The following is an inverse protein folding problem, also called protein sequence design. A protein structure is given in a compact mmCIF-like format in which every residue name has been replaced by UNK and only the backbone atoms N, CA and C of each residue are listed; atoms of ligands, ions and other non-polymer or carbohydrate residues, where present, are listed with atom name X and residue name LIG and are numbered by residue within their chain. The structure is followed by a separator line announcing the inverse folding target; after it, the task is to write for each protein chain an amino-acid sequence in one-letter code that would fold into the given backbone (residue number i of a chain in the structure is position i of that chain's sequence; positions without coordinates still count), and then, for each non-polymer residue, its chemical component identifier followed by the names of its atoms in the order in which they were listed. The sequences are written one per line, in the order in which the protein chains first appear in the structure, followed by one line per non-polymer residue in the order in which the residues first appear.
data_IF_309379295930
#
_entry.id   IF_309379295930
#
_cell.length_a   1.000
_cell.length_b   1.000
_cell.length_c   1.000
_cell.angle_alpha   90.00
_cell.angle_beta   90.00
_cell.angle_gamma   90.00
#
_symmetry.space_group_name_H-M   'P 1'
#
loop_
_entity.id
_entity.type
_entity.pdbx_description
1 polymer ?
#
# COMPACT_ATOMS: atom_id res chain seq x y z
N UNK A 1 13.39 29.23 1.89
CA UNK A 1 13.69 28.56 1.03
C UNK A 1 13.00 26.61 1.39
N UNK A 2 11.67 26.57 1.19
CA UNK A 2 11.49 24.83 1.18
C UNK A 2 12.44 24.58 0.80
N UNK A 3 12.77 23.12 1.18
CA UNK A 3 13.91 22.31 0.95
C UNK A 3 13.19 22.02 -0.52
N UNK A 4 13.82 21.49 -1.92
CA UNK A 4 13.71 20.96 -3.06
C UNK A 4 12.88 19.55 -2.92
N UNK A 5 13.25 18.63 -1.97
CA UNK A 5 12.86 17.63 -1.71
C UNK A 5 11.50 17.35 -1.19
N UNK A 6 11.11 18.46 -0.37
CA UNK A 6 10.04 18.95 0.40
C UNK A 6 8.94 19.31 -0.45
N UNK A 7 9.32 20.13 -1.99
CA UNK A 7 8.44 20.21 -2.79
C UNK A 7 7.97 19.09 -3.39
N UNK A 8 9.15 18.40 -3.87
CA UNK A 8 8.94 17.38 -4.77
C UNK A 8 7.82 16.67 -3.78
N UNK A 9 7.88 15.85 -3.10
CA UNK A 9 6.72 15.15 -1.67
C UNK A 9 6.40 15.84 -1.48
N UNK A 10 5.93 16.94 -1.67
CA UNK A 10 4.16 17.72 -1.69
C UNK A 10 4.09 17.82 -3.14
N UNK A 11 4.40 17.58 -4.49
CA UNK A 11 3.73 17.03 -5.46
C UNK A 11 3.56 15.91 -5.51
N UNK A 12 4.55 14.79 -5.46
CA UNK A 12 4.09 13.12 -5.55
C UNK A 12 2.82 12.87 -4.49
N UNK A 13 2.54 13.65 -3.49
CA UNK A 13 0.92 13.45 -2.75
C UNK A 13 -0.05 14.52 -3.50
N UNK A 14 0.18 14.88 -4.75
CA UNK A 14 -1.05 16.14 -5.49
C UNK A 14 -1.29 15.21 -6.55
N UNK A 15 -0.02 14.36 -7.32
CA UNK A 15 -0.30 14.07 -8.73
C UNK A 15 -1.34 12.78 -8.71
N UNK A 16 -1.51 12.20 -9.80
CA UNK A 16 -2.43 10.91 -9.94
C UNK A 16 -1.40 9.35 -9.02
N UNK A 17 -1.68 8.78 -7.97
CA UNK A 17 -1.16 7.74 -7.46
C UNK A 17 -0.83 6.77 -8.69
N UNK A 18 -1.62 6.58 -9.36
CA UNK A 18 -1.58 5.76 -10.37
C UNK A 18 -0.24 5.69 -11.60
N UNK A 19 0.41 6.80 -11.35
CA UNK A 19 1.68 7.36 -12.24
C UNK A 19 2.61 7.52 -11.30
N UNK A 20 2.24 6.95 -9.94
CA UNK A 20 3.84 7.34 -9.06
C UNK A 20 5.29 7.07 -10.00
N UNK A 21 5.40 6.02 -10.62
CA UNK A 21 6.52 5.71 -11.38
C UNK A 21 6.79 6.25 -12.23
N UNK A 22 6.05 6.77 -13.26
CA UNK A 22 6.37 7.91 -14.39
C UNK A 22 6.38 9.22 -13.82
N UNK A 23 5.74 9.57 -12.79
CA UNK A 23 6.18 10.63 -11.95
C UNK A 23 7.37 10.96 -11.16
N UNK A 24 7.96 9.81 -10.70
CA UNK A 24 9.37 9.51 -9.92
C UNK A 24 10.35 9.96 -10.79
N UNK A 25 10.18 8.99 -11.91
CA UNK A 25 11.15 9.18 -13.39
C UNK A 25 10.88 10.91 -13.75
N UNK A 26 10.14 11.58 -13.91
CA UNK A 26 10.42 12.52 -14.73
C UNK A 26 10.89 13.57 -13.51
N UNK A 27 9.88 13.65 -12.41
CA UNK A 27 11.11 14.48 -11.50
C UNK A 27 12.67 13.89 -11.00
N UNK A 28 13.09 12.86 -11.12
CA UNK A 28 14.43 12.21 -11.18
C UNK A 28 15.03 12.77 -12.67
N UNK A 29 14.32 12.91 -13.66
CA UNK A 29 14.71 13.35 -15.38
C UNK A 29 15.17 15.22 -14.75
N UNK A 30 14.24 15.91 -13.88
CA UNK A 30 14.73 17.52 -13.51
C UNK A 30 15.86 17.54 -12.59
N UNK A 31 15.66 16.90 -11.93
CA UNK A 31 16.52 17.29 -10.80
C UNK A 31 17.36 15.79 -9.99
N UNK A 32 18.14 15.04 -11.24
CA UNK A 32 19.06 14.33 -11.09
C UNK A 32 19.96 14.23 -9.88
N UNK A 33 20.12 15.09 -9.33
CA UNK A 33 21.12 15.10 -8.12
C UNK A 33 20.33 14.81 -6.29
N UNK A 34 19.03 15.17 -7.13
CA UNK A 34 18.27 14.21 -5.87
C UNK A 34 17.49 13.34 -5.47
N UNK A 35 18.17 12.63 -7.10
CA UNK A 35 17.50 10.96 -7.11
C UNK A 35 17.61 10.05 -5.91
N UNK A 36 18.62 10.15 -5.47
CA UNK A 36 18.71 8.86 -4.35
C UNK A 36 18.11 9.40 -2.96
N UNK A 37 17.50 10.60 -2.65
CA UNK A 37 17.12 11.23 -1.53
C UNK A 37 15.65 10.88 -1.90
N UNK A 38 14.59 11.27 -3.13
CA UNK A 38 13.51 11.10 -3.85
C UNK A 38 13.50 9.78 -3.88
N UNK A 39 14.25 8.34 -4.38
CA UNK A 39 13.88 7.03 -4.19
C UNK A 39 13.79 6.42 -2.50
N UNK A 40 14.65 7.31 -1.75
CA UNK A 40 14.45 6.53 -0.87
C UNK A 40 13.32 7.28 0.19
N UNK A 41 12.54 8.15 -0.28
CA UNK A 41 11.41 8.88 0.30
C UNK A 41 9.73 8.38 -0.05
N UNK A 42 10.35 8.50 -1.50
CA UNK A 42 9.16 7.87 -1.85
C UNK A 42 8.75 6.13 -2.72
N UNK A 43 7.86 5.61 -1.78
CA UNK A 43 7.53 4.55 -1.80
C UNK A 43 7.04 4.50 -3.49
N UNK A 44 7.12 3.67 -4.38
CA UNK A 44 6.84 2.89 -5.59
C UNK A 44 5.97 1.33 -5.60
N UNK A 45 4.89 1.35 -6.22
CA UNK A 45 4.30 -0.04 -6.36
C UNK A 45 5.22 -0.88 -7.02
N UNK A 46 4.68 -1.93 -5.75
CA UNK A 46 5.89 -3.49 -5.76
C UNK A 46 5.82 -4.19 -7.22
N UNK A 47 7.27 -4.22 -7.92
CA UNK A 47 7.12 -4.94 -8.87
C UNK A 47 7.41 -6.89 -8.55
N UNK A 48 6.84 -7.48 -9.63
CA UNK A 48 6.89 -8.88 -9.62
C UNK A 48 8.17 -9.41 -10.40
N UNK A 49 8.93 -9.82 -9.86
CA UNK A 49 10.31 -10.74 -10.48
C UNK A 49 10.24 -12.17 -10.03
N UNK A 50 10.72 -13.53 -10.65
CA UNK A 50 10.71 -14.44 -10.67
C UNK A 50 12.38 -14.78 -11.06
N UNK A 51 12.49 -15.59 -8.94
CA UNK A 51 13.74 -16.08 -9.19
C UNK A 51 14.11 -17.24 -10.20
N UNK A 52 14.99 -17.24 -10.98
CA UNK A 52 15.31 -18.49 -11.99
C UNK A 52 15.80 -19.51 -11.06
N UNK A 53 16.63 -19.71 -10.26
CA UNK A 53 17.20 -20.35 -9.55
C UNK A 53 16.05 -21.27 -8.21
N UNK A 54 15.20 -20.67 -7.91
CA UNK A 54 14.37 -21.28 -6.83
C UNK A 54 13.07 -21.73 -7.50
N UNK A 55 13.06 -20.83 -8.58
CA UNK A 55 11.00 -21.46 -9.30
C UNK A 55 10.19 -20.56 -8.49
N UNK A 56 10.97 -19.30 -7.92
CA UNK A 56 9.92 -18.42 -6.98
C UNK A 56 9.56 -17.49 -7.00
N UNK A 57 8.41 -16.63 -7.50
CA UNK A 57 8.14 -14.95 -7.67
C UNK A 57 9.03 -14.47 -6.17
N UNK A 58 9.22 -13.06 -6.31
CA UNK A 58 9.38 -12.37 -5.67
C UNK A 58 9.11 -11.15 -5.74
N UNK A 59 8.95 -10.07 -4.59
CA UNK A 59 8.08 -8.80 -4.80
C UNK A 59 9.69 -7.75 -4.74
N UNK A 60 10.10 -7.26 -5.86
CA UNK A 60 10.84 -6.22 -6.16
C UNK A 60 11.11 -4.90 -5.90
N UNK A 61 11.86 -4.38 -4.78
CA UNK A 61 11.39 -2.76 -4.47
C UNK A 61 12.82 -1.91 -4.69
N UNK A 62 13.38 -0.60 -3.72
CA UNK A 62 14.52 -0.37 -3.55
C UNK A 62 15.12 -0.77 -2.64
N UNK A 63 14.95 -1.36 -2.01
CA UNK A 63 15.50 -2.06 -0.37
C UNK A 63 15.72 -3.13 -0.47
N UNK A 64 15.73 -4.21 -2.13
CA UNK A 64 16.41 -4.93 -2.47
C UNK A 64 16.99 -4.74 -3.65
N UNK A 65 17.64 -3.59 -4.19
CA UNK A 65 18.07 -3.19 -5.38
C UNK A 65 19.53 -2.87 -5.06
N UNK A 66 20.08 -3.16 -6.04
CA UNK A 66 21.55 -2.61 -6.11
C UNK A 66 22.04 -2.74 -7.58
N UNK A 67 22.06 -0.79 -8.21
CA UNK A 67 22.20 -0.84 -9.18
C UNK A 67 20.83 -0.95 -10.19
N UNK A 68 20.82 -1.78 -10.89
CA UNK A 68 19.81 -2.23 -12.14
C UNK A 68 19.33 -4.03 -11.38
N UNK A 69 19.89 -4.87 -10.43
CA UNK A 69 19.74 -5.70 -9.90
C UNK A 69 18.99 -5.64 -9.20
N UNK A 70 17.95 -7.00 -8.75
CA UNK A 70 17.50 -6.98 -7.56
C UNK A 70 17.73 -8.36 -7.26
N UNK A 71 18.10 -8.48 -5.44
CA UNK A 71 17.86 -9.43 -4.84
C UNK A 71 16.88 -10.19 -4.49
N UNK A 72 16.73 -11.81 -4.64
CA UNK A 72 15.92 -12.41 -4.65
C UNK A 72 16.06 -13.19 -2.97
N UNK A 73 14.76 -12.81 -2.43
CA UNK A 73 14.78 -13.55 -0.91
C UNK A 73 15.03 -15.02 -0.92
N UNK A 74 14.84 -15.64 -1.75
CA UNK A 74 15.12 -17.32 -2.18
C UNK A 74 16.72 -17.75 -2.49
N UNK A 75 16.70 -17.71 -3.19
CA UNK A 75 18.47 -17.95 -3.63
C UNK A 75 19.76 -16.89 -3.20
N UNK A 76 19.27 -15.58 -2.47
CA UNK A 76 19.94 -14.84 -2.19
C UNK A 76 20.76 -14.30 -2.96
N UNK A 77 20.94 -14.59 -4.50
CA UNK A 77 21.41 -14.18 -5.84
C UNK A 77 20.82 -13.11 -6.62
N UNK A 78 21.19 -12.19 -6.93
CA UNK A 78 20.90 -10.64 -7.75
C UNK A 78 20.41 -11.61 -9.10
N UNK A 79 19.77 -10.75 -9.47
CA UNK A 79 19.17 -10.45 -11.53
C UNK A 79 18.79 -9.17 -11.39
N UNK A 80 19.89 -8.86 -12.54
CA UNK A 80 21.06 -9.68 -13.27
C UNK A 80 22.15 -9.62 -12.29
N UNK A 81 22.71 -10.88 -12.65
CA UNK A 81 23.90 -10.95 -11.45
C UNK A 81 24.90 -10.04 -11.38
N UNK A 82 25.41 -9.85 -9.82
CA UNK A 82 26.55 -9.13 -9.28
C UNK A 82 27.30 -9.91 -8.59
N UNK A 83 28.92 -8.97 -8.93
CA UNK A 83 29.56 -10.16 -7.88
C UNK A 83 29.70 -8.97 -6.90
N UNK A 84 29.48 -8.06 -6.76
CA UNK A 84 29.39 -7.63 -5.66
C UNK A 84 27.97 -6.17 -4.64
N UNK A 85 27.64 -7.28 -4.81
CA UNK A 85 25.87 -6.86 -4.59
C UNK A 85 25.80 -6.61 -2.81
N UNK A 86 25.11 -5.87 -2.45
CA UNK A 86 24.77 -6.10 -1.39
C UNK A 86 24.23 -6.98 -0.79
N UNK A 87 25.04 -7.55 0.32
CA UNK A 87 24.44 -8.99 1.31
C UNK A 87 24.42 -9.16 2.56
N UNK A 88 23.00 -9.90 3.22
CA UNK A 88 23.17 -9.40 4.40
C UNK A 88 23.95 -10.38 5.31
N UNK A 89 24.61 -10.23 6.66
CA UNK A 89 25.54 -11.02 7.32
C UNK A 89 24.75 -12.35 7.09
N UNK A 90 25.14 -13.57 7.26
CA UNK A 90 25.26 -14.93 7.54
C UNK A 90 23.63 -14.89 8.60
N UNK A 91 24.09 -14.26 9.97
CA UNK A 91 23.51 -14.65 11.06
C UNK A 91 22.06 -13.92 10.64
N UNK A 92 22.08 -12.61 9.48
CA UNK A 92 20.86 -11.91 9.55
C UNK A 92 19.98 -12.90 8.83
N UNK A 93 21.03 -12.98 7.36
CA UNK A 93 19.94 -14.23 6.43
C UNK A 93 19.34 -15.17 6.85
N UNK A 94 20.30 -15.68 7.99
CA UNK A 94 19.49 -16.98 8.81
C UNK A 94 17.65 -16.72 9.26
N UNK A 95 17.84 -15.57 9.84
CA UNK A 95 16.73 -14.65 9.79
C UNK A 95 15.84 -14.49 9.08
N UNK A 96 16.36 -13.34 8.05
CA UNK A 96 15.33 -13.02 6.83
C UNK A 96 14.98 -14.65 5.78
N UNK A 97 15.28 -15.75 6.56
CA UNK A 97 14.81 -17.20 5.58
C UNK A 97 13.91 -17.25 6.97
N UNK A 98 14.06 -17.23 8.03
CA UNK A 98 12.63 -17.50 8.69
C UNK A 98 11.63 -16.65 8.79
N UNK A 99 12.15 -14.95 8.74
CA UNK A 99 11.32 -14.30 8.39
C UNK A 99 10.23 -14.17 6.93
N UNK A 100 10.82 -14.58 5.96
CA UNK A 100 9.76 -15.13 4.58
C UNK A 100 8.75 -15.83 4.95
N UNK A 101 9.61 -17.27 5.86
CA UNK A 101 8.62 -18.24 6.02
C UNK A 101 7.10 -17.79 6.88
N UNK A 102 7.51 -16.97 7.49
CA UNK A 102 7.00 -16.30 8.86
C UNK A 102 5.42 -15.75 7.78
N UNK A 103 6.50 -14.42 7.13
CA UNK A 103 5.09 -13.69 6.50
C UNK A 103 4.42 -14.30 5.38
N UNK A 104 4.82 -15.61 4.41
CA UNK A 104 4.49 -16.16 3.45
C UNK A 104 3.48 -16.79 4.41
N UNK A 105 3.34 -17.77 5.83
CA UNK A 105 1.79 -18.11 5.96
C UNK A 105 1.43 -17.22 6.79
N UNK A 106 1.70 -15.74 7.09
CA UNK A 106 0.67 -14.47 7.66
C UNK A 106 -0.13 -13.78 6.30
N UNK A 107 0.45 -14.03 4.98
CA UNK A 107 -0.07 -13.64 3.60
C UNK A 107 -0.87 -14.64 3.55
N UNK A 108 -0.38 -15.88 3.59
CA UNK A 108 -1.95 -17.09 3.08
C UNK A 108 -3.29 -16.66 4.32
N UNK A 109 -3.08 -16.37 5.74
CA UNK A 109 -3.91 -16.33 6.32
C UNK A 109 -4.84 -15.02 6.11
N UNK A 110 -3.99 -14.20 5.64
CA UNK A 110 -4.87 -12.70 5.57
C UNK A 110 -5.32 -11.84 3.92
N UNK A 111 -4.31 -12.47 3.07
CA UNK A 111 -4.89 -12.45 1.67
C UNK A 111 -5.08 -13.59 1.08
N UNK A 112 -5.16 -14.42 1.47
CA UNK A 112 -5.07 -16.19 0.65
C UNK A 112 -5.35 -16.05 -0.89
N UNK A 113 -3.77 -15.85 -0.46
CA UNK A 113 -3.07 -15.80 -2.33
C UNK A 113 -2.07 -14.94 -2.16
N UNK A 114 -1.91 -13.81 -3.09
CA UNK A 114 -0.68 -13.19 -3.21
C UNK A 114 1.04 -13.29 -3.05
N UNK A 115 1.73 -12.40 -3.16
CA UNK A 115 2.99 -12.75 -2.76
C UNK A 115 3.89 -12.00 -1.91
N UNK A 116 4.43 -12.40 -1.27
CA UNK A 116 5.30 -11.91 -0.05
C UNK A 116 6.80 -11.84 -0.22
N UNK A 117 7.54 -11.11 0.13
CA UNK A 117 9.02 -10.76 0.47
C UNK A 117 9.67 -10.29 1.40
N UNK A 118 10.56 -10.84 2.13
CA UNK A 118 11.20 -9.83 3.14
C UNK A 118 12.95 -9.79 3.01
N UNK A 119 13.03 -8.72 3.15
CA UNK A 119 14.88 -8.23 3.17
C UNK A 119 15.12 -7.50 4.55
N UNK A 120 16.22 -8.06 5.09
CA UNK A 120 16.77 -7.69 6.30
C UNK A 120 18.51 -7.04 5.33
N UNK A 121 18.94 -6.19 6.43
CA UNK A 121 19.95 -5.48 6.13
C UNK A 121 20.49 -5.05 7.48
N UNK A 122 22.11 -5.29 7.43
CA UNK A 122 22.77 -4.60 8.94
C UNK A 122 23.20 -3.05 8.94
N UNK A 123 23.00 -2.36 9.57
CA UNK A 123 22.56 -1.33 10.33
C UNK A 123 24.24 -0.82 11.13
N UNK A 124 25.00 -0.47 10.45
CA UNK A 124 25.79 0.40 11.04
C UNK A 124 26.42 0.72 12.65
N UNK A 125 25.16 0.65 13.47
CA UNK A 125 25.60 0.71 14.52
C UNK A 125 24.89 -0.19 15.78
N UNK A 126 24.84 -1.41 14.94
CA UNK A 126 24.92 -2.62 15.61
C UNK A 126 23.62 -3.14 15.46
N UNK A 127 22.36 -2.40 15.08
CA UNK A 127 20.87 -2.86 14.73
C UNK A 127 21.44 -3.41 12.78
N UNK A 128 19.97 -3.90 13.04
CA UNK A 128 19.19 -3.88 11.72
C UNK A 128 17.93 -3.78 11.09
N UNK A 129 17.70 -3.35 9.92
CA UNK A 129 17.02 -3.07 9.24
C UNK A 129 16.11 -4.05 8.65
N UNK A 130 15.00 -4.13 8.15
CA UNK A 130 13.73 -5.19 7.18
C UNK A 130 12.91 -4.29 6.65
N UNK A 131 12.62 -4.53 5.46
CA UNK A 131 11.26 -4.57 4.42
C UNK A 131 10.08 -5.92 4.41
N UNK A 132 9.11 -5.76 5.20
CA UNK A 132 7.85 -7.08 4.65
C UNK A 132 7.54 -6.23 3.46
N UNK A 133 7.12 -6.71 2.31
CA UNK A 133 6.77 -6.73 1.21
C UNK A 133 5.38 -7.68 0.93
N UNK A 134 4.17 -7.06 0.89
CA UNK A 134 2.71 -8.24 0.69
C UNK A 134 2.04 -7.37 -0.38
N UNK A 135 1.93 -7.87 -1.68
CA UNK A 135 1.30 -7.96 -3.15
C UNK A 135 -0.06 -8.64 -3.18
N UNK A 136 -1.44 -8.16 -3.61
CA UNK A 136 -2.56 -8.87 -4.01
C UNK A 136 -3.28 -7.99 -5.52
N UNK A 137 -2.93 -8.83 -6.31
CA UNK A 137 -3.61 -8.64 -7.59
C UNK A 137 -5.08 -9.30 -7.54
N UNK A 138 -6.24 -8.23 -7.70
CA UNK A 138 -7.46 -8.43 -8.00
C UNK A 138 -7.67 -8.52 -9.55
N UNK A 139 -7.37 -10.05 -10.51
CA UNK A 139 -7.60 -9.81 -11.59
C UNK A 139 -8.92 -10.19 -11.90
N UNK A 140 -9.51 -9.38 -12.84
CA UNK A 140 -10.65 -9.66 -13.45
C UNK A 140 -11.13 -11.07 -14.23
N UNK A 141 -12.02 -11.79 -14.05
CA UNK A 141 -12.39 -13.00 -14.83
C UNK A 141 -12.98 -12.10 -16.12
N UNK A 142 -13.88 -11.24 -16.51
CA UNK A 142 -14.65 -10.32 -17.04
C UNK A 142 -14.12 -9.04 -16.77
N UNK A 143 -14.85 -8.08 -18.25
CA UNK A 143 -14.61 -6.77 -18.20
C UNK A 143 -15.33 -5.99 -17.85
N UNK A 144 -16.52 -6.57 -16.30
CA UNK A 144 -17.44 -5.65 -15.66
C UNK A 144 -16.90 -6.63 -14.51
N UNK A 145 -16.01 -7.00 -13.57
CA UNK A 145 -15.64 -7.11 -12.26
C UNK A 145 -14.66 -6.88 -12.28
N UNK A 146 -14.64 -5.89 -10.99
CA UNK A 146 -13.78 -5.48 -10.04
C UNK A 146 -12.25 -5.89 -9.95
N UNK A 147 -11.42 -5.22 -10.96
CA UNK A 147 -10.01 -4.92 -10.91
C UNK A 147 -9.79 -4.22 -9.55
N UNK A 148 -8.29 -4.68 -9.37
CA UNK A 148 -7.29 -3.93 -8.55
C UNK A 148 -6.12 -4.40 -7.68
N UNK A 149 -5.61 -3.56 -7.12
CA UNK A 149 -4.23 -4.14 -6.30
C UNK A 149 -4.02 -3.62 -4.79
N UNK A 150 -3.41 -4.62 -4.16
CA UNK A 150 -3.18 -3.77 -2.31
C UNK A 150 -1.45 -4.15 -2.44
N UNK A 151 -0.62 -3.20 -2.58
CA UNK A 151 0.81 -3.02 -2.06
C UNK A 151 1.25 -2.83 -0.76
N UNK A 152 1.41 -3.59 0.39
CA UNK A 152 1.91 -3.63 1.65
C UNK A 152 3.82 -3.37 1.57
N UNK A 153 3.94 -2.22 2.21
CA UNK A 153 5.41 -1.90 2.27
C UNK A 153 5.59 -1.82 3.78
N UNK A 154 6.22 -2.13 4.68
CA UNK A 154 6.71 -2.18 6.21
C UNK A 154 8.05 -2.22 6.36
N UNK A 155 8.56 -0.62 6.43
CA UNK A 155 10.20 -0.93 6.63
C UNK A 155 10.16 -0.78 8.02
N UNK A 156 10.96 -1.57 8.91
CA UNK A 156 11.15 -1.23 9.89
C UNK A 156 12.75 -1.38 10.39
N UNK A 157 13.18 -0.35 11.84
CA UNK A 157 14.48 -0.44 11.95
C UNK A 157 14.71 -1.38 13.63
N UNK A 158 15.90 -2.35 13.85
CA UNK A 158 15.90 -2.50 15.41
C UNK A 158 16.88 -2.53 15.61
N UNK A 159 17.16 -1.47 16.46
CA UNK A 159 18.13 -1.52 17.73
C UNK A 159 18.17 -1.86 18.62
N UNK A 160 18.75 -3.01 18.69
CA UNK A 160 19.28 -4.05 20.24
C UNK A 160 19.79 -3.13 21.08
N UNK A 161 19.25 -3.71 22.54
CA UNK A 161 19.78 -2.86 23.64
C UNK A 161 19.66 -4.16 24.76
N UNK A 162 20.38 -5.12 24.78
CA UNK A 162 20.76 -5.82 26.06
C UNK A 162 19.78 -7.23 25.54
N UNK A 163 18.42 -6.72 26.35
CA UNK A 163 17.52 -8.05 26.24
C UNK A 163 16.23 -7.74 25.76
N UNK A 164 16.12 -6.32 25.73
CA UNK A 164 15.08 -5.21 24.96
C UNK A 164 15.37 -5.22 23.27
N UNK A 165 14.78 -4.80 22.33
CA UNK A 165 14.69 -3.89 21.05
C UNK A 165 14.04 -2.64 20.98
N UNK A 166 14.61 -1.64 20.65
CA UNK A 166 13.97 -0.45 19.98
C UNK A 166 13.37 -0.48 18.49
N UNK A 167 12.16 -0.78 17.99
CA UNK A 167 11.07 -0.98 17.05
C UNK A 167 10.84 0.23 16.38
N UNK A 168 11.49 0.78 15.20
CA UNK A 168 10.75 1.63 14.68
C UNK A 168 9.69 1.12 13.20
N UNK A 169 8.82 1.39 13.08
CA UNK A 169 8.14 0.82 11.71
C UNK A 169 7.38 1.94 11.08
N UNK A 170 7.49 1.79 10.01
CA UNK A 170 6.82 2.72 9.13
C UNK A 170 6.43 2.07 8.20
N UNK A 171 5.11 2.13 8.03
CA UNK A 171 4.14 1.25 6.98
C UNK A 171 3.62 1.72 5.93
N UNK A 172 3.10 1.97 4.78
CA UNK A 172 2.74 2.37 3.57
C UNK A 172 1.99 0.84 3.13
N UNK A 173 0.68 1.56 2.89
CA UNK A 173 -0.38 0.82 1.70
C UNK A 173 -0.54 1.42 0.85
N UNK A 174 -0.81 0.92 -0.82
CA UNK A 174 -1.36 0.86 -1.85
C UNK A 174 -2.28 0.41 -2.40
N UNK A 175 -3.43 1.11 -2.43
CA UNK A 175 -4.91 0.68 -2.88
C UNK A 175 -5.28 1.34 -4.30
N UNK A 176 -5.63 0.48 -5.15
CA UNK A 176 -6.36 0.74 -5.88
C UNK A 176 -7.14 -0.03 -6.24
N UNK A 177 -8.75 0.48 -7.03
CA UNK A 177 -9.74 -0.52 -6.97
C UNK A 177 -10.34 0.55 -8.26
N UNK A 178 -10.72 -0.39 -9.19
CA UNK A 178 -11.20 0.19 -10.50
C UNK A 178 -12.47 -0.91 -11.13
N UNK A 179 -13.47 -0.31 -10.65
CA UNK A 179 -15.05 -0.90 -11.44
C UNK A 179 -15.62 -0.49 -12.63
N UNK A 180 -16.01 -1.28 -13.31
CA UNK A 180 -16.94 -1.08 -14.63
C UNK A 180 -18.16 -1.90 -14.77
N UNK A 181 -19.02 -0.40 -14.35
CA UNK A 181 -20.56 -0.49 -15.09
C UNK A 181 -20.84 -1.27 -16.29
N UNK A 182 -21.21 -2.35 -16.52
CA UNK A 182 -21.30 -2.49 -18.09
C UNK A 182 -23.05 -2.75 -18.20
N UNK A 183 -23.50 -1.83 -19.08
CA UNK A 183 -25.18 -1.97 -19.27
C UNK A 183 -24.86 -3.38 -19.59
N UNK A 184 -25.93 -4.06 -18.80
CA UNK A 184 -26.35 -5.90 -18.79
C UNK A 184 -26.76 -5.83 -20.19
N UNK A 185 -26.33 -5.67 -21.81
CA UNK A 185 -27.20 -5.96 -22.49
C UNK A 185 -27.22 -7.30 -23.23
N UNK A 186 -26.51 -8.15 -22.28
CA UNK A 186 -27.23 -9.46 -22.64
C UNK A 186 -28.05 -9.94 -21.69
N UNK A 187 -29.03 -9.07 -21.00
CA UNK A 187 -30.32 -9.79 -20.42
C UNK A 187 -31.45 -8.77 -20.68
N UNK A 188 -31.35 -8.15 -21.88
CA UNK A 188 -32.01 -7.58 -22.14
C UNK A 188 -33.47 -7.86 -23.08
N UNK A 189 -33.58 -9.14 -23.08
CA UNK A 189 -34.39 -10.23 -23.63
C UNK A 189 -35.28 -10.20 -23.22
N UNK A 190 -36.11 -8.86 -22.69
CA UNK A 190 -37.76 -8.94 -21.98
C UNK A 190 -37.91 -8.12 -21.22
N UNK A 191 -37.54 -6.76 -21.33
CA UNK A 191 -38.84 -5.84 -20.12
C UNK A 191 -39.60 -4.58 -21.03
N UNK A 192 -40.52 -4.57 -21.38
CA UNK A 192 -42.05 -3.57 -21.63
C UNK A 192 -41.41 -2.28 -22.37
N UNK A 193 -41.67 -1.84 -23.09
CA UNK A 193 -41.80 -0.49 -23.51
C UNK A 193 -42.86 0.68 -22.74
N UNK A 194 -41.64 0.99 -21.64
CA UNK A 194 -41.81 2.37 -21.46
C UNK A 194 -40.86 3.02 -21.50
N UNK A 195 -40.36 3.95 -22.14
CA UNK A 195 -39.39 4.91 -22.13
C UNK A 195 -39.11 6.41 -21.21
N UNK A 196 -37.94 5.00 -20.36
CA UNK A 196 -37.26 5.97 -19.41
C UNK A 196 -36.26 6.23 -19.56
N UNK A 197 -35.93 7.56 -19.50
CA UNK A 197 -35.05 8.14 -20.16
C UNK A 197 -33.56 6.93 -20.01
N UNK A 198 -33.07 6.19 -21.72
CA UNK A 198 -31.94 5.68 -21.80
C UNK A 198 -30.32 6.01 -21.42
N UNK A 199 -30.28 6.61 -19.88
CA UNK A 199 -28.98 7.09 -19.38
C UNK A 199 -28.44 5.55 -19.57
N UNK A 200 -27.55 5.02 -20.63
CA UNK A 200 -26.29 4.19 -19.90
C UNK A 200 -25.40 4.38 -19.36
N UNK A 201 -25.98 3.18 -18.21
CA UNK A 201 -24.85 3.04 -17.32
C UNK A 201 -23.75 2.45 -17.66
N UNK A 202 -23.24 3.10 -18.14
CA UNK A 202 -21.38 3.22 -18.59
C UNK A 202 -20.41 3.37 -18.25
N UNK A 203 -20.26 3.64 -16.73
CA UNK A 203 -19.20 4.55 -16.06
C UNK A 203 -18.02 3.61 -15.68
N UNK A 204 -16.87 4.01 -15.79
CA UNK A 204 -15.42 3.36 -14.68
C UNK A 204 -15.70 4.28 -13.43
N UNK A 205 -15.28 3.58 -12.19
CA UNK A 205 -15.07 4.79 -11.18
C UNK A 205 -13.55 3.99 -10.82
N UNK A 206 -12.43 4.61 -10.53
CA UNK A 206 -10.84 4.41 -10.28
C UNK A 206 -10.75 5.08 -8.52
N UNK A 207 -10.92 4.37 -7.94
CA UNK A 207 -10.55 4.58 -6.20
C UNK A 207 -9.28 4.52 -6.26
N UNK A 208 -8.09 5.14 -5.92
CA UNK A 208 -6.11 4.84 -5.79
C UNK A 208 -5.77 5.74 -5.07
N UNK A 209 -4.86 5.55 -4.57
CA UNK A 209 -4.07 6.21 -3.45
C UNK A 209 -3.23 5.25 -2.54
N UNK A 210 -2.37 5.98 -1.83
CA UNK A 210 -1.73 5.58 -0.46
C UNK A 210 -1.73 6.31 0.54
N UNK A 211 -1.59 5.41 2.00
CA UNK A 211 -1.55 5.84 3.34
C UNK A 211 -0.01 5.26 4.09
N UNK A 212 0.71 6.35 4.49
CA UNK A 212 1.97 6.07 5.42
C UNK A 212 1.92 6.59 6.70
N UNK A 213 1.93 5.05 7.55
CA UNK A 213 1.83 5.44 9.36
C UNK A 213 3.26 4.99 9.81
N UNK A 214 3.67 5.90 10.84
CA UNK A 214 4.40 5.46 11.50
C UNK A 214 4.45 5.10 13.25
N UNK A 215 4.94 4.08 13.88
CA UNK A 215 4.76 3.99 15.02
C UNK A 215 6.24 3.35 15.77
N UNK A 216 6.56 3.29 17.10
CA UNK A 216 7.70 3.06 17.91
C UNK A 216 7.47 2.59 19.07
N UNK A 217 8.03 1.10 19.37
CA UNK A 217 8.14 0.47 20.46
C UNK A 217 9.61 -0.44 21.11
N UNK A 218 9.59 -0.46 22.45
CA UNK A 218 10.40 -1.43 23.28
C UNK A 218 9.66 -2.40 23.27
N UNK A 219 10.15 -3.88 22.73
CA UNK A 219 9.91 -5.13 23.11
C UNK A 219 10.86 -5.84 23.26
N UNK A 220 10.80 -6.54 24.59
CA UNK A 220 11.53 -7.81 25.00
C UNK A 220 12.01 -8.99 24.17
N UNK A 221 13.43 -9.28 24.06
CA UNK A 221 14.09 -10.26 23.27
C UNK A 221 13.79 -11.59 24.07
N UNK A 222 13.67 -12.72 23.89
CA UNK A 222 14.22 -13.94 24.60
C UNK A 222 15.17 -14.64 23.63
N UNK A 223 15.59 -14.36 22.55
CA UNK A 223 16.00 -15.17 21.25
C UNK A 223 15.56 -14.45 19.98
N UNK A 224 16.67 -15.31 19.17
CA UNK A 224 16.53 -14.13 17.84
C UNK A 224 15.53 -14.45 16.92
N UNK A 225 14.75 -15.03 17.23
CA UNK A 225 13.05 -15.10 16.49
C UNK A 225 12.24 -14.27 17.26
N UNK A 226 12.31 -13.85 18.15
CA UNK A 226 11.41 -12.75 19.04
C UNK A 226 11.37 -11.44 18.21
N UNK A 227 12.29 -11.17 16.90
CA UNK A 227 12.45 -10.27 16.21
C UNK A 227 10.96 -10.59 15.71
N UNK A 228 11.35 -11.57 14.56
CA UNK A 228 9.77 -11.55 14.17
C UNK A 228 8.75 -11.62 14.52
N UNK A 229 8.54 -12.35 15.73
CA UNK A 229 7.39 -12.39 16.66
C UNK A 229 7.03 -10.82 17.04
N UNK A 230 8.13 -10.05 17.15
CA UNK A 230 7.50 -8.66 17.35
C UNK A 230 7.49 -7.64 16.39
N UNK A 231 7.81 -7.62 15.44
CA UNK A 231 7.62 -7.37 13.70
C UNK A 231 6.38 -7.79 13.56
N UNK A 232 6.54 -8.84 13.42
CA UNK A 232 5.10 -9.56 12.75
C UNK A 232 3.76 -8.57 13.69
N UNK A 233 3.84 -9.02 15.27
CA UNK A 233 2.71 -8.34 15.72
C UNK A 233 2.42 -6.70 16.08
N UNK A 234 3.41 -6.01 15.33
CA UNK A 234 3.43 -4.60 15.01
C UNK A 234 3.42 -4.27 13.57
N UNK A 235 3.39 -5.24 12.89
CA UNK A 235 2.77 -5.19 11.23
C UNK A 235 1.30 -5.41 11.58
N UNK A 236 1.08 -6.57 11.79
CA UNK A 236 -0.54 -7.26 11.95
C UNK A 236 -1.58 -5.90 12.54
N UNK A 237 -0.99 -5.13 13.58
CA UNK A 237 -1.69 -4.15 14.47
C UNK A 237 -1.92 -2.98 13.45
N UNK A 238 -0.88 -2.59 12.65
CA UNK A 238 -0.75 -1.37 12.07
C UNK A 238 -1.68 -1.59 10.29
N UNK A 239 -1.42 -2.86 10.00
CA UNK A 239 -2.00 -3.34 8.43
C UNK A 239 -3.79 -3.11 9.15
N UNK A 240 -4.14 -3.59 9.97
CA UNK A 240 -5.70 -3.35 10.62
C UNK A 240 -5.84 -2.36 10.91
N UNK A 241 -5.29 -1.08 11.71
CA UNK A 241 -5.74 0.25 11.54
C UNK A 241 -5.43 0.55 10.46
N UNK A 242 -4.66 0.69 9.51
CA UNK A 242 -4.81 1.21 8.18
C UNK A 242 -5.96 0.60 7.21
N UNK A 243 -6.28 -0.32 7.03
CA UNK A 243 -7.25 -1.10 6.37
C UNK A 243 -8.31 -0.44 6.68
N UNK A 244 -8.69 -0.08 7.95
CA UNK A 244 -10.39 0.74 8.76
C UNK A 244 -10.28 1.96 8.13
N UNK A 245 -9.24 2.33 8.45
CA UNK A 245 -8.90 3.98 8.00
C UNK A 245 -9.16 4.38 6.42
N UNK A 246 -8.41 3.23 5.63
CA UNK A 246 -8.58 3.18 4.12
C UNK A 246 -10.04 3.01 3.99
N UNK A 247 -10.78 2.22 4.66
CA UNK A 247 -12.31 1.79 4.15
C UNK A 247 -13.23 3.05 4.51
N UNK A 248 -13.07 3.48 5.41
CA UNK A 248 -13.68 5.02 5.79
C UNK A 248 -13.15 6.25 4.97
N UNK A 249 -11.90 6.08 4.44
CA UNK A 249 -12.24 7.55 3.57
C UNK A 249 -11.79 7.18 2.06
N UNK A 250 -12.08 6.44 1.58
CA UNK A 250 -12.26 5.23 0.23
C UNK A 250 -14.20 5.62 -0.19
N UNK A 251 -14.34 5.20 0.98
CA UNK A 251 -15.88 4.75 1.04
C UNK A 251 -16.75 5.42 1.33
N UNK A 252 -16.70 6.22 2.74
CA UNK A 252 -17.02 7.21 3.43
C UNK A 252 -17.12 8.95 2.76
N UNK A 253 -15.88 9.07 2.88
CA UNK A 253 -15.02 10.79 2.46
C UNK A 253 -15.52 10.85 0.93
N UNK A 254 -14.92 10.04 0.41
CA UNK A 254 -15.22 10.35 -1.60
C UNK A 254 -16.09 10.36 -1.79
N UNK A 255 -17.74 9.47 -0.98
CA UNK A 255 -18.54 8.87 -1.58
C UNK A 255 -19.51 10.94 -1.33
N UNK A 256 -19.24 10.62 -0.09
CA UNK A 256 -19.87 12.07 0.66
C UNK A 256 -20.08 13.50 0.06
N UNK A 257 -18.26 13.11 -0.34
CA UNK A 257 -18.05 14.55 -1.60
C UNK A 257 -18.63 14.79 -2.54
N UNK A 258 -19.09 13.30 -3.39
CA UNK A 258 -19.57 13.50 -4.83
C UNK A 258 -21.14 13.32 -4.13
N UNK A 259 -21.49 13.38 -3.69
CA UNK A 259 -22.84 13.35 -3.20
C UNK A 259 -23.06 15.24 -2.73
N UNK A 260 -21.98 15.78 -2.36
CA UNK A 260 -22.66 17.18 -2.25
C UNK A 260 -22.19 18.14 -3.01
N UNK A 261 -21.30 17.69 -4.12
CA UNK A 261 -21.53 17.57 -5.62
C UNK A 261 -22.72 17.97 -6.50
N UNK A 262 -23.33 16.69 -6.22
CA UNK A 262 -24.52 16.30 -7.10
C UNK A 262 -25.47 15.32 -6.01
N UNK A 263 -26.10 16.21 -5.55
CA UNK A 263 -27.77 15.22 -5.02
C UNK A 263 -28.80 15.36 -5.81
N UNK A 264 -29.23 13.94 -5.62
CA UNK A 264 -30.70 13.66 -6.41
C UNK A 264 -31.82 14.23 -5.76
N UNK A 265 -31.25 14.50 -4.25
CA UNK A 265 -32.58 15.43 -3.47
C UNK A 265 -32.75 16.65 -4.02
N UNK A 266 -34.02 16.94 -4.02
CA UNK A 266 -33.93 18.71 -4.26
C UNK A 266 -33.48 19.24 -3.33
N UNK A 267 -32.48 20.43 -3.28
CA UNK A 267 -32.13 21.12 -2.86
C UNK A 267 -32.80 21.96 -1.78
N UNK A 268 -33.77 22.47 -1.77
CA UNK A 268 -34.96 22.87 -1.54
C UNK A 268 -35.63 22.32 -0.32
N UNK A 269 -36.04 21.13 -0.92
CA UNK A 269 -36.51 19.81 0.81
C UNK A 269 -35.18 19.62 1.77
N UNK A 270 -34.25 19.70 0.95
CA UNK A 270 -33.13 19.53 1.95
C UNK A 270 -32.43 20.51 2.90
N UNK A 271 -32.95 21.81 2.43
CA UNK A 271 -32.93 22.65 3.14
C UNK A 271 -33.88 23.31 4.20
N UNK A 272 -35.25 22.64 4.10
CA UNK A 272 -36.24 22.95 5.03
C UNK A 272 -36.03 21.83 6.08
N UNK A 273 -35.47 20.56 5.70
CA UNK A 273 -35.20 19.72 6.65
C UNK A 273 -34.09 20.09 7.21
N UNK A 274 -33.11 20.64 6.97
CA UNK A 274 -31.83 21.26 8.12
C UNK A 274 -32.48 22.67 8.70
N UNK A 275 -33.43 23.19 8.59
CA UNK A 275 -34.20 23.69 9.31
C UNK A 275 -34.77 23.58 10.25
N UNK A 276 -35.79 22.47 10.02
CA UNK A 276 -36.32 21.70 11.35
C UNK A 276 -35.65 21.23 12.04
N UNK A 277 -34.26 20.56 11.70
CA UNK A 277 -33.42 20.20 12.65
C UNK A 277 -32.94 20.83 13.79
N UNK A 278 -33.01 22.06 13.19
CA UNK A 278 -32.46 23.56 13.92
C UNK A 278 -33.13 23.77 14.84
N UNK A 279 -34.36 23.99 14.70
CA UNK A 279 -35.61 24.17 15.20
C UNK A 279 -35.69 23.44 16.35
N UNK A 280 -35.55 22.02 16.32
CA UNK A 280 -35.87 20.94 17.15
C UNK A 280 -34.68 20.63 18.32
N UNK A 281 -33.70 20.87 17.77
CA UNK A 281 -32.63 20.74 18.81
C UNK A 281 -32.70 22.04 19.38
N UNK A 282 -33.14 23.16 19.19
CA UNK A 282 -33.65 24.69 19.70
C UNK A 282 -34.50 24.03 20.53
N UNK A 283 -35.03 23.34 20.60
CA UNK A 283 -35.99 22.70 21.68
C UNK A 283 -36.02 21.96 22.58
N UNK A 284 -35.11 21.08 22.18
CA UNK A 284 -34.34 20.09 23.14
C UNK A 284 -33.45 20.82 24.28
N UNK A 285 -32.94 22.10 23.78
CA UNK A 285 -32.09 22.77 25.05
C UNK A 285 -33.14 23.76 25.68
N UNK A 286 -33.97 23.87 25.98
CA UNK A 286 -34.85 24.40 26.84
C UNK A 286 -35.72 23.74 28.18
#
# INVERSE_FOLDING_TARGET
MTDLVDSMLDLMRRLPPTRTEENVNALIGICPDYADDLLGSVDQPLQLKTDRSAGREYLACDYNRDGESHRSPWSNEYDPPLEDGTVPTPKLRKLEISANEAFDTYREMYYEGGISSVYLWDLDDGGFAGVVLLKKVMTPASPHEPSGSWDSIHVFEAAERGRQAHYKLTSTIMLQLVTRNGSDAEDAQKKDDKATDGWKRDGEVNLSGSMTRQTEQDMALHDPSSHITNTGRMIEDMEIKMRNLLQEVYFGKTRDIVYDLRSVDDLEKARKQRELQKELVGFIKR
#
